data_IF_052990796172
#
_entry.id   IF_052990796172
#
_cell.length_a   1.000
_cell.length_b   1.000
_cell.length_c   1.000
_cell.angle_alpha   90.00
_cell.angle_beta   90.00
_cell.angle_gamma   90.00
#
_symmetry.space_group_name_H-M   'P 1'
#
loop_
_entity.id
_entity.type
_entity.pdbx_description
1 polymer ?
#
# COMPACT_ATOMS: atom_id res chain seq x y z
N UNK A 1 -1.28 -16.30 -43.38
CA UNK A 1 -2.59 -16.41 -42.94
C UNK A 1 -2.51 -16.92 -41.64
N UNK A 2 -2.71 -16.44 -40.51
CA UNK A 2 -2.83 -16.90 -39.12
C UNK A 2 -3.90 -15.94 -38.05
N UNK A 3 -5.04 -16.61 -38.29
CA UNK A 3 -6.04 -16.19 -37.25
C UNK A 3 -5.54 -16.57 -35.77
N UNK A 4 -5.11 -16.01 -34.99
CA UNK A 4 -5.19 -16.22 -33.87
C UNK A 4 -6.57 -15.38 -32.80
N UNK A 5 -7.42 -16.04 -32.78
CA UNK A 5 -9.03 -15.69 -31.62
C UNK A 5 -8.09 -15.52 -30.40
N UNK A 6 -7.91 -14.48 -30.14
CA UNK A 6 -7.43 -14.51 -28.46
C UNK A 6 -8.88 -14.26 -27.52
N UNK A 7 -9.45 -15.44 -27.48
CA UNK A 7 -11.00 -15.40 -26.48
C UNK A 7 -10.11 -14.91 -24.55
N UNK A 8 -10.51 -13.74 -24.94
CA UNK A 8 -10.53 -13.34 -23.77
C UNK A 8 -11.21 -13.47 -22.63
N UNK A 9 -10.66 -14.18 -21.42
CA UNK A 9 -11.24 -15.08 -20.43
C UNK A 9 -12.23 -14.00 -19.57
N UNK A 10 -13.16 -14.51 -18.84
CA UNK A 10 -13.96 -13.00 -18.50
C UNK A 10 -12.98 -13.19 -17.05
N UNK A 11 -12.08 -11.53 -17.06
CA UNK A 11 -12.17 -11.31 -16.05
C UNK A 11 -12.59 -11.21 -14.41
N UNK A 12 -12.17 -12.19 -13.28
CA UNK A 12 -13.07 -12.34 -12.63
C UNK A 12 -13.24 -11.22 -11.55
N UNK A 13 -14.17 -10.66 -10.75
CA UNK A 13 -14.62 -9.25 -10.12
C UNK A 13 -13.28 -8.95 -9.37
N UNK A 14 -12.26 -7.95 -9.91
CA UNK A 14 -11.60 -7.39 -8.98
C UNK A 14 -12.02 -6.62 -7.54
N UNK A 15 -12.47 -7.58 -6.52
CA UNK A 15 -13.11 -7.23 -5.54
C UNK A 15 -12.18 -6.20 -5.06
N UNK A 16 -12.79 -4.74 -4.64
CA UNK A 16 -12.23 -3.43 -4.80
C UNK A 16 -11.59 -3.37 -2.88
N UNK A 17 -11.06 -4.68 -2.57
CA UNK A 17 -10.08 -4.34 -1.36
C UNK A 17 -9.51 -2.85 -0.75
N UNK A 18 -10.06 -2.23 -0.23
CA UNK A 18 -8.98 -1.05 0.13
C UNK A 18 -7.87 -1.45 0.52
N UNK A 19 -7.23 -0.15 0.38
CA UNK A 19 -5.52 -0.22 0.23
C UNK A 19 -4.94 -0.99 2.13
N UNK A 20 -5.79 -0.90 3.10
CA UNK A 20 -5.71 -1.52 4.28
C UNK A 20 -5.91 -2.98 4.07
N UNK A 21 -6.87 -3.40 3.57
CA UNK A 21 -6.79 -4.91 3.60
C UNK A 21 -5.71 -5.45 2.40
N UNK A 22 -5.53 -4.83 1.49
CA UNK A 22 -4.26 -5.02 0.51
C UNK A 22 -2.79 -5.33 1.64
N UNK A 23 -2.73 -4.14 1.93
CA UNK A 23 -1.71 -4.00 3.31
C UNK A 23 -1.98 -4.99 4.14
N UNK A 24 -2.68 -5.60 4.73
CA UNK A 24 -2.88 -6.42 5.93
C UNK A 24 -2.67 -7.86 5.44
N UNK A 25 -2.97 -8.39 3.44
CA UNK A 25 -2.39 -9.46 3.67
C UNK A 25 -1.09 -9.49 2.81
N UNK A 26 -0.32 -8.38 2.74
CA UNK A 26 1.43 -8.92 2.53
C UNK A 26 2.39 -8.49 3.83
N UNK A 27 2.78 -9.66 4.10
CA UNK A 27 3.70 -9.53 5.14
C UNK A 27 4.76 -8.94 4.74
N UNK A 28 5.56 -8.10 5.23
CA UNK A 28 7.01 -7.55 5.41
C UNK A 28 7.79 -8.34 6.60
N UNK A 29 9.06 -8.73 6.78
CA UNK A 29 10.10 -9.21 7.39
C UNK A 29 9.20 -9.40 8.91
N UNK A 30 9.03 -11.12 9.17
CA UNK A 30 8.88 -11.56 10.19
C UNK A 30 9.16 -10.79 11.42
N UNK A 31 8.23 -10.17 12.04
CA UNK A 31 7.96 -9.23 13.34
C UNK A 31 7.66 -7.97 13.48
N UNK A 32 7.47 -7.29 12.13
CA UNK A 32 7.28 -6.18 11.95
C UNK A 32 6.08 -5.57 11.52
N UNK A 33 5.69 -6.08 11.48
CA UNK A 33 3.74 -6.79 11.20
C UNK A 33 3.49 -6.31 12.81
N UNK A 34 4.26 -7.34 13.65
CA UNK A 34 3.72 -7.22 15.08
C UNK A 34 3.50 -5.51 15.72
N UNK A 35 4.46 -5.22 15.46
CA UNK A 35 4.69 -3.72 16.06
C UNK A 35 4.64 -2.13 15.33
N UNK A 36 3.18 -2.59 13.71
CA UNK A 36 3.53 -1.71 13.31
C UNK A 36 1.66 -1.43 13.03
N UNK A 37 0.71 0.31 13.72
CA UNK A 37 0.16 0.45 13.82
C UNK A 37 -0.29 0.56 12.23
N UNK A 38 -1.54 0.19 11.67
CA UNK A 38 -2.30 0.49 10.79
C UNK A 38 -3.11 1.34 10.57
N UNK A 39 -3.62 2.30 10.04
CA UNK A 39 -4.87 2.93 9.66
C UNK A 39 -5.46 4.00 8.60
N UNK A 40 -6.30 3.70 8.19
CA UNK A 40 -6.90 4.37 6.83
C UNK A 40 -7.35 5.68 7.15
N UNK A 41 -6.66 6.81 7.80
CA UNK A 41 -7.35 8.06 7.98
C UNK A 41 -8.15 8.60 6.45
N UNK A 42 -9.44 9.16 7.26
CA UNK A 42 -10.00 9.88 5.90
C UNK A 42 -9.62 10.74 4.87
N UNK A 43 -9.99 9.99 3.73
CA UNK A 43 -9.12 10.87 2.30
C UNK A 43 -10.04 12.23 2.02
N UNK A 44 -9.26 12.84 2.16
CA UNK A 44 -9.69 14.62 1.39
C UNK A 44 -9.82 14.70 -0.24
N UNK A 45 -9.87 13.19 -0.39
CA UNK A 45 -9.95 13.75 -2.34
C UNK A 45 -10.30 12.24 -2.72
N UNK A 46 -11.79 12.57 -3.20
CA UNK A 46 -12.34 11.20 -3.89
C UNK A 46 -11.59 10.23 -4.79
N UNK A 47 -10.13 10.06 -4.53
CA UNK A 47 -9.87 9.19 -5.66
C UNK A 47 -8.60 8.95 -4.88
N UNK A 48 -8.45 9.22 -3.49
CA UNK A 48 -7.23 8.75 -2.72
C UNK A 48 -7.35 7.76 -1.61
N UNK A 49 -6.71 6.53 -1.74
CA UNK A 49 -7.00 5.91 -0.56
C UNK A 49 -6.06 6.12 0.77
N UNK A 50 -6.29 6.75 1.39
CA UNK A 50 -4.40 7.06 2.54
C UNK A 50 -4.77 5.69 3.23
N UNK A 51 -3.26 5.40 3.41
CA UNK A 51 -2.66 4.39 4.96
C UNK A 51 -1.68 5.16 5.41
N UNK A 52 -2.15 5.41 6.67
CA UNK A 52 -1.12 5.41 7.92
C UNK A 52 -0.47 4.32 8.86
N UNK A 53 1.16 4.39 8.64
CA UNK A 53 1.74 3.54 9.34
C UNK A 53 2.84 4.08 10.39
N UNK A 54 2.72 3.54 11.59
CA UNK A 54 3.20 4.27 12.60
C UNK A 54 3.84 2.77 14.15
N UNK A 55 5.04 3.48 14.37
CA UNK A 55 6.02 1.88 15.29
C UNK A 55 7.30 2.76 15.13
N UNK A 56 7.94 1.44 15.66
CA UNK A 56 9.17 1.37 15.53
C UNK A 56 10.09 1.89 13.99
N UNK A 57 10.77 2.69 14.18
CA UNK A 57 11.52 3.48 12.86
C UNK A 57 11.64 2.44 11.59
N UNK A 58 12.52 1.01 12.71
CA UNK A 58 13.02 0.38 11.45
C UNK A 58 11.80 -0.50 10.63
N UNK A 59 10.95 -1.01 11.77
CA UNK A 59 10.24 -1.83 11.49
C UNK A 59 8.93 -1.15 10.21
N UNK A 60 8.75 0.29 10.57
CA UNK A 60 7.87 1.09 9.94
C UNK A 60 9.14 1.26 8.17
N UNK A 61 9.82 1.29 8.58
CA UNK A 61 10.53 1.96 6.68
C UNK A 61 10.71 0.42 6.46
N UNK A 62 10.94 -1.00 6.85
CA UNK A 62 11.30 -2.33 6.05
C UNK A 62 9.83 -2.49 5.63
N UNK A 63 8.85 -1.92 6.56
CA UNK A 63 7.16 -2.68 6.25
C UNK A 63 6.88 -1.45 4.98
N UNK A 64 7.23 0.06 5.01
CA UNK A 64 7.50 0.68 3.67
C UNK A 64 8.38 0.09 2.64
N UNK A 65 8.97 -0.08 2.80
CA UNK A 65 10.18 -0.79 1.48
C UNK A 65 8.75 -1.34 1.11
N UNK A 66 8.98 -2.87 2.08
CA UNK A 66 8.11 -3.86 1.26
C UNK A 66 6.60 -3.39 0.59
N UNK A 67 5.99 -2.58 0.39
CA UNK A 67 4.85 -1.52 0.20
C UNK A 67 4.97 -1.36 -1.44
N UNK A 68 6.70 -0.70 -1.37
CA UNK A 68 6.65 0.03 -2.34
C UNK A 68 7.63 -0.84 -3.54
N UNK A 69 7.80 -1.85 -3.21
CA UNK A 69 8.48 -2.95 -3.95
C UNK A 69 7.61 -4.13 -4.48
N UNK A 70 6.30 -4.47 -3.61
CA UNK A 70 5.54 -5.15 -4.50
C UNK A 70 3.99 -4.45 -4.74
N UNK A 71 4.41 -3.08 -4.58
CA UNK A 71 3.33 -2.18 -5.48
C UNK A 71 3.43 -2.42 -7.25
N UNK A 72 2.72 -2.93 -7.51
CA UNK A 72 2.83 -2.87 -9.04
C UNK A 72 1.72 -2.00 -9.96
N UNK A 73 1.47 -0.89 -9.40
CA UNK A 73 1.10 0.15 -9.81
C UNK A 73 2.23 1.00 -10.45
N UNK A 74 1.80 1.87 -11.42
CA UNK A 74 2.82 2.84 -12.49
C UNK A 74 2.31 4.58 -12.27
N UNK A 75 3.50 4.98 -12.42
CA UNK A 75 3.00 6.49 -12.70
C UNK A 75 1.86 7.43 -12.06
N UNK A 76 0.82 7.92 -12.39
CA UNK A 76 -0.10 7.79 -11.52
C UNK A 76 -1.08 7.08 -10.80
N UNK A 77 -0.63 5.69 -10.85
CA UNK A 77 -1.02 4.69 -9.99
C UNK A 77 -0.87 4.24 -8.77
N UNK A 78 1.21 4.49 -8.77
CA UNK A 78 1.88 3.91 -7.79
C UNK A 78 1.41 4.59 -6.53
N UNK A 79 1.98 3.51 -5.63
CA UNK A 79 1.83 3.83 -4.08
C UNK A 79 2.34 4.94 -4.20
N UNK A 80 2.44 6.19 -3.04
CA UNK A 80 3.25 7.35 -3.07
C UNK A 80 3.47 7.68 -1.27
N UNK A 81 4.08 8.21 -1.07
CA UNK A 81 4.87 8.28 0.20
C UNK A 81 4.06 10.13 0.25
N UNK A 82 3.61 10.42 1.06
CA UNK A 82 2.64 11.62 1.42
C UNK A 82 3.29 12.69 2.11
N UNK A 83 3.54 12.14 3.35
CA UNK A 83 3.97 12.74 4.57
C UNK A 83 4.71 12.12 5.38
N UNK A 84 5.64 12.27 6.14
CA UNK A 84 6.47 12.07 7.50
C UNK A 84 5.47 13.17 8.35
N UNK A 85 4.74 12.20 9.26
CA UNK A 85 4.46 12.67 10.24
C UNK A 85 4.64 13.11 11.92
N UNK A 86 5.39 12.03 12.16
CA UNK A 86 6.48 12.25 13.19
C UNK A 86 7.43 11.27 13.05
N UNK A 87 8.59 11.39 13.57
CA UNK A 87 9.79 11.01 13.68
C UNK A 87 10.12 11.47 14.76
N UNK A 88 10.75 10.65 15.72
CA UNK A 88 11.09 10.77 17.13
C UNK A 88 12.39 9.85 17.46
N UNK A 89 13.29 9.86 16.37
CA UNK A 89 14.59 8.72 16.67
C UNK A 89 14.11 7.01 16.69
N UNK A 90 13.16 6.85 17.79
CA UNK A 90 12.77 5.44 17.80
C UNK A 90 11.17 5.40 17.32
N UNK A 91 10.22 6.25 17.15
CA UNK A 91 9.29 5.80 16.34
C UNK A 91 9.13 6.44 15.17
N UNK A 92 8.70 6.05 14.31
CA UNK A 92 7.93 6.85 12.77
C UNK A 92 6.48 6.54 12.34
N UNK A 93 6.42 7.91 11.95
CA UNK A 93 4.84 7.98 11.22
C UNK A 93 4.60 8.55 9.87
N UNK A 94 4.43 7.29 9.10
CA UNK A 94 4.02 7.57 7.52
C UNK A 94 3.41 7.67 6.74
N UNK A 95 2.69 8.96 6.24
CA UNK A 95 1.20 8.59 5.30
C UNK A 95 1.82 8.30 3.61
N UNK A 96 0.89 6.99 3.64
CA UNK A 96 0.91 6.54 2.27
C UNK A 96 -0.03 7.16 1.92
N UNK A 97 -0.39 7.51 0.31
CA UNK A 97 -1.50 7.07 -0.90
C UNK A 97 -1.24 6.35 -2.17
N UNK A 98 -2.45 6.40 -2.28
CA UNK A 98 -2.89 5.16 -3.42
C UNK A 98 -3.97 5.81 -4.68
N UNK A 99 -3.57 5.80 -5.66
CA UNK A 99 -4.86 6.10 -6.36
C UNK A 99 -5.66 4.93 -6.66
N UNK A 100 -7.51 5.07 -6.60
CA UNK A 100 -8.48 4.32 -6.50
C UNK A 100 -8.72 3.97 -7.95
#
# INVERSE_FOLDING_TARGET
MLDAHFTAAPEAPRTRHGLGEQIRHRSPRPGAVAHIAVSSPPSRLRFLDYTRLSGPRDDVLDYAAFLFATDTGWGDTALELVSVEEEDGENLTVLLAKPL
#
